data_IF_956016326491
#
_entry.id   IF_956016326491
#
_cell.length_a   1.000
_cell.length_b   1.000
_cell.length_c   1.000
_cell.angle_alpha   90.00
_cell.angle_beta   90.00
_cell.angle_gamma   90.00
#
_symmetry.space_group_name_H-M   'P 1'
#
loop_
_entity.id
_entity.type
_entity.pdbx_description
1 polymer ?
#
# COMPACT_ATOMS: atom_id res chain seq x y z
N UNK A 1 -62.38 -42.04 30.34
CA UNK A 1 -61.45 -40.87 29.93
C UNK A 1 -61.87 -40.59 28.61
N UNK A 2 -62.86 -39.99 28.06
CA UNK A 2 -63.54 -38.98 26.49
C UNK A 2 -62.34 -38.03 26.19
N UNK A 3 -61.71 -39.04 25.17
CA UNK A 3 -60.52 -37.92 24.44
C UNK A 3 -61.81 -37.31 23.30
N UNK A 4 -61.92 -35.79 23.82
CA UNK A 4 -62.14 -34.49 23.06
C UNK A 4 -61.01 -33.81 22.15
N UNK A 5 -60.23 -34.74 21.06
CA UNK A 5 -59.50 -34.21 20.11
C UNK A 5 -60.54 -32.99 19.01
N UNK A 6 -60.20 -31.63 19.20
CA UNK A 6 -60.99 -30.68 18.37
C UNK A 6 -60.66 -31.28 16.98
N UNK A 7 -62.24 -31.33 16.66
CA UNK A 7 -61.84 -31.51 14.65
C UNK A 7 -61.28 -30.27 14.18
N UNK A 8 -60.05 -30.31 13.70
CA UNK A 8 -59.92 -29.35 12.37
C UNK A 8 -60.59 -29.29 11.52
N UNK A 9 -60.96 -28.21 10.93
CA UNK A 9 -61.18 -28.08 9.39
C UNK A 9 -60.28 -28.11 8.43
N UNK A 10 -60.06 -29.71 8.43
CA UNK A 10 -58.62 -30.09 7.64
C UNK A 10 -58.79 -29.35 6.06
N UNK A 11 -59.59 -29.37 5.42
CA UNK A 11 -60.00 -28.82 4.27
C UNK A 11 -60.05 -27.32 4.10
N UNK A 12 -60.04 -26.27 4.85
CA UNK A 12 -59.97 -24.95 5.19
C UNK A 12 -58.21 -25.01 5.27
N UNK A 13 -57.76 -25.95 6.63
CA UNK A 13 -55.87 -25.42 6.47
C UNK A 13 -55.45 -25.92 4.94
N UNK A 14 -55.85 -26.91 4.67
CA UNK A 14 -55.05 -27.55 3.14
C UNK A 14 -55.34 -25.99 2.21
N UNK A 15 -56.33 -25.25 2.38
CA UNK A 15 -56.53 -24.45 1.18
C UNK A 15 -55.41 -23.31 1.83
N UNK A 16 -55.28 -23.11 2.66
CA UNK A 16 -53.83 -22.08 3.11
C UNK A 16 -52.79 -22.42 2.84
N UNK A 17 -52.20 -23.83 3.33
CA UNK A 17 -51.41 -24.11 2.91
C UNK A 17 -50.75 -24.24 1.28
N UNK A 18 -51.95 -24.56 0.52
CA UNK A 18 -51.51 -24.64 -1.05
C UNK A 18 -51.95 -23.20 -1.27
N UNK A 19 -51.90 -22.08 -0.65
CA UNK A 19 -51.74 -20.70 -1.39
C UNK A 19 -50.46 -20.33 -0.90
N UNK A 20 -50.31 -20.70 0.38
CA UNK A 20 -48.84 -20.10 1.08
C UNK A 20 -47.62 -21.13 0.05
N UNK A 21 -47.62 -22.33 -0.35
CA UNK A 21 -47.11 -23.52 -0.78
C UNK A 21 -46.91 -22.49 -2.66
N UNK A 22 -47.79 -22.15 -3.18
CA UNK A 22 -48.13 -21.15 -4.33
C UNK A 22 -47.12 -20.41 -4.11
N UNK A 23 -47.52 -19.23 -3.33
CA UNK A 23 -46.77 -18.37 -3.07
C UNK A 23 -45.16 -18.10 -3.54
N UNK A 24 -44.79 -19.56 -2.56
CA UNK A 24 -43.21 -19.56 -2.06
C UNK A 24 -42.56 -19.94 -3.77
N UNK A 25 -43.66 -20.98 -4.27
CA UNK A 25 -43.50 -21.36 -5.56
C UNK A 25 -43.31 -20.14 -6.25
N UNK A 26 -44.17 -19.34 -6.67
CA UNK A 26 -44.11 -17.92 -7.45
C UNK A 26 -42.83 -16.92 -7.21
N UNK A 27 -42.53 -16.72 -5.60
CA UNK A 27 -41.24 -16.28 -5.29
C UNK A 27 -39.79 -17.31 -5.70
N UNK A 28 -40.05 -18.03 -5.95
CA UNK A 28 -38.66 -18.93 -6.31
C UNK A 28 -38.32 -18.95 -7.55
N UNK A 29 -39.73 -18.80 -8.27
CA UNK A 29 -39.57 -18.89 -9.91
C UNK A 29 -39.16 -17.50 -10.68
N UNK A 30 -39.41 -16.18 -9.65
CA UNK A 30 -38.87 -14.92 -9.31
C UNK A 30 -37.47 -14.96 -9.75
N UNK A 31 -36.48 -15.34 -8.52
CA UNK A 31 -35.26 -15.89 -8.08
C UNK A 31 -34.32 -16.22 -9.21
N UNK A 32 -35.23 -17.73 -9.66
CA UNK A 32 -34.56 -17.98 -11.43
C UNK A 32 -34.40 -17.13 -12.55
N UNK A 33 -35.73 -16.34 -12.63
CA UNK A 33 -35.77 -15.63 -13.46
C UNK A 33 -34.43 -14.49 -13.52
N UNK A 34 -34.55 -14.23 -12.36
CA UNK A 34 -33.60 -12.71 -11.99
C UNK A 34 -32.21 -13.38 -12.08
N UNK A 35 -31.91 -14.41 -11.81
CA UNK A 35 -30.97 -15.15 -11.49
C UNK A 35 -30.30 -15.13 -13.40
N UNK A 36 -31.35 -15.72 -13.74
CA UNK A 36 -30.75 -15.92 -15.10
C UNK A 36 -30.66 -15.26 -16.45
N UNK A 37 -31.33 -13.76 -15.86
CA UNK A 37 -31.56 -12.34 -16.74
C UNK A 37 -30.31 -11.99 -16.13
N UNK A 38 -29.37 -12.12 -15.09
CA UNK A 38 -28.25 -11.74 -14.34
C UNK A 38 -27.42 -12.27 -15.32
N UNK A 39 -27.41 -13.67 -15.61
CA UNK A 39 -26.21 -14.67 -15.90
C UNK A 39 -26.46 -14.05 -17.82
N UNK A 40 -27.21 -13.72 -18.05
CA UNK A 40 -27.22 -13.82 -19.70
C UNK A 40 -27.06 -11.74 -20.33
N UNK A 41 -27.92 -11.14 -19.68
CA UNK A 41 -27.94 -10.02 -20.47
C UNK A 41 -27.14 -8.85 -19.66
N UNK A 42 -27.06 -9.40 -18.23
CA UNK A 42 -25.83 -8.23 -17.26
C UNK A 42 -24.86 -8.45 -17.01
N UNK A 43 -24.40 -9.88 -17.68
CA UNK A 43 -22.93 -10.44 -17.59
C UNK A 43 -22.03 -9.90 -17.59
N UNK A 44 -21.61 -9.24 -19.25
CA UNK A 44 -21.21 -8.44 -19.56
C UNK A 44 -20.56 -6.93 -18.65
N UNK A 45 -21.82 -6.48 -18.31
CA UNK A 45 -21.56 -4.84 -17.29
C UNK A 45 -21.15 -6.06 -15.45
N UNK A 46 -21.24 -6.72 -15.31
CA UNK A 46 -20.46 -7.44 -14.33
C UNK A 46 -19.29 -8.24 -14.53
N UNK A 47 -18.61 -8.73 -15.65
CA UNK A 47 -17.79 -8.87 -15.90
C UNK A 47 -16.81 -7.65 -16.41
N UNK A 48 -16.96 -6.85 -16.77
CA UNK A 48 -16.13 -5.38 -17.16
C UNK A 48 -16.15 -4.59 -15.70
N UNK A 49 -17.02 -4.86 -14.72
CA UNK A 49 -16.96 -4.43 -13.14
C UNK A 49 -15.58 -5.82 -12.69
N UNK A 50 -15.64 -6.33 -12.97
CA UNK A 50 -14.70 -7.46 -12.16
C UNK A 50 -13.70 -7.20 -13.04
N UNK A 51 -13.36 -6.64 -14.27
CA UNK A 51 -11.98 -6.44 -14.51
C UNK A 51 -11.12 -5.48 -13.93
N UNK A 52 -12.40 -4.43 -13.42
CA UNK A 52 -11.34 -3.13 -12.80
C UNK A 52 -11.00 -3.82 -11.93
N UNK A 53 -11.19 -4.75 -11.26
CA UNK A 53 -11.05 -4.68 -9.72
C UNK A 53 -10.04 -6.29 -9.85
N UNK A 54 -9.10 -6.52 -11.45
CA UNK A 54 -8.09 -7.70 -11.67
C UNK A 54 -7.19 -7.12 -11.64
N UNK A 55 -6.42 -7.25 -10.66
CA UNK A 55 -5.13 -7.07 -10.07
C UNK A 55 -3.84 -6.38 -11.40
N UNK A 56 -3.82 -5.25 -10.70
CA UNK A 56 -2.04 -4.63 -11.39
C UNK A 56 -0.98 -5.43 -10.71
N UNK A 57 -0.77 -6.16 -11.97
CA UNK A 57 0.55 -7.17 -11.80
C UNK A 57 1.50 -5.74 -11.98
N UNK A 58 1.89 -5.38 -10.63
CA UNK A 58 3.35 -4.65 -10.30
C UNK A 58 4.49 -5.26 -10.72
N UNK A 59 5.17 -4.85 -11.59
CA UNK A 59 7.24 -5.00 -11.91
C UNK A 59 7.69 -5.17 -10.19
N UNK A 60 8.00 -6.14 -9.74
CA UNK A 60 8.77 -6.26 -8.37
C UNK A 60 10.89 -6.08 -9.00
N UNK A 61 10.84 -5.07 -8.90
CA UNK A 61 12.30 -4.87 -9.55
C UNK A 61 14.03 -6.33 -8.39
N UNK A 62 14.00 -7.00 -9.39
CA UNK A 62 15.61 -7.36 -9.03
C UNK A 62 16.10 -6.56 -7.35
N UNK A 63 16.63 -7.70 -6.65
CA UNK A 63 18.06 -7.00 -6.13
C UNK A 63 19.39 -7.33 -6.59
N UNK A 64 19.94 -6.31 -7.17
CA UNK A 64 21.34 -6.61 -7.76
C UNK A 64 22.47 -7.30 -6.17
N UNK A 65 23.04 -8.44 -7.17
CA UNK A 65 23.61 -9.40 -6.03
C UNK A 65 24.73 -8.54 -5.90
N UNK A 66 25.75 -9.11 -4.55
CA UNK A 66 27.08 -8.56 -3.92
C UNK A 66 28.16 -9.36 -4.63
N UNK A 67 29.14 -8.28 -4.52
CA UNK A 67 30.67 -8.81 -4.86
C UNK A 67 31.32 -9.00 -4.07
N UNK A 68 31.73 -10.59 -3.63
CA UNK A 68 32.58 -10.21 -2.54
C UNK A 68 34.28 -10.29 -3.18
N UNK A 69 34.85 -10.29 -2.17
CA UNK A 69 36.65 -10.94 -2.35
C UNK A 69 36.41 -12.72 -1.96
N UNK A 70 37.90 -12.96 -2.79
CA UNK A 70 38.34 -14.34 -2.17
C UNK A 70 38.21 -14.67 -0.47
N UNK A 71 38.30 -13.95 0.33
CA UNK A 71 37.86 -14.24 1.70
C UNK A 71 36.43 -14.13 2.18
N UNK A 72 35.82 -13.37 1.39
CA UNK A 72 34.49 -13.37 1.73
C UNK A 72 33.45 -12.06 1.90
N UNK A 73 35.27 -10.98 1.88
CA UNK A 73 34.73 -9.63 2.59
C UNK A 73 33.83 -8.64 1.38
N UNK A 74 32.89 -8.07 1.30
CA UNK A 74 32.08 -7.40 0.74
C UNK A 74 32.39 -5.91 0.04
N UNK A 75 32.74 -6.35 -1.25
CA UNK A 75 33.15 -4.99 -1.99
C UNK A 75 32.40 -4.85 -3.05
N UNK A 76 30.96 -5.07 -2.87
CA UNK A 76 29.77 -4.00 -3.55
C UNK A 76 28.69 -4.81 -2.79
N UNK A 77 27.82 -4.11 -2.69
CA UNK A 77 26.34 -4.32 -2.24
C UNK A 77 25.08 -3.18 -2.33
N UNK A 78 23.54 -4.26 -2.47
CA UNK A 78 22.81 -3.21 -2.68
C UNK A 78 21.83 -3.22 -1.48
N UNK A 79 21.97 -1.63 -0.77
CA UNK A 79 21.30 -1.38 0.08
C UNK A 79 19.91 -0.62 -0.11
N UNK A 80 19.21 -0.75 0.95
CA UNK A 80 18.06 -0.26 0.88
C UNK A 80 18.11 1.25 1.02
N UNK A 81 17.94 2.72 0.71
CA UNK A 81 17.80 3.68 0.68
C UNK A 81 16.39 3.81 0.62
N UNK A 82 15.90 5.28 1.70
CA UNK A 82 14.06 5.82 1.30
C UNK A 82 14.22 6.90 1.52
N UNK A 83 13.28 7.41 0.35
CA UNK A 83 12.89 8.74 0.25
C UNK A 83 11.51 8.84 1.07
N UNK A 84 11.43 10.04 2.15
CA UNK A 84 10.51 9.99 3.00
C UNK A 84 9.42 11.67 3.00
N UNK A 85 8.18 10.77 3.14
CA UNK A 85 7.17 11.60 2.43
C UNK A 85 6.03 12.10 3.50
N UNK A 86 5.14 12.90 3.49
CA UNK A 86 4.11 13.04 3.97
C UNK A 86 3.38 13.81 3.52
N UNK A 87 1.87 13.16 3.54
CA UNK A 87 0.60 13.06 3.23
C UNK A 87 -0.08 13.72 4.27
N UNK A 88 -0.44 15.57 4.28
CA UNK A 88 -0.91 15.91 5.26
C UNK A 88 -2.51 15.88 4.81
N UNK A 89 -2.79 15.64 3.55
CA UNK A 89 -4.10 15.35 2.95
C UNK A 89 -5.15 14.19 3.25
N UNK A 90 -5.81 14.21 3.31
CA UNK A 90 -7.27 12.89 3.49
C UNK A 90 -7.40 12.47 2.52
N UNK A 91 -7.57 10.77 1.55
CA UNK A 91 -7.62 10.51 0.30
C UNK A 91 -9.32 10.05 0.31
N UNK A 92 -9.61 10.10 1.27
CA UNK A 92 -11.50 9.54 1.54
C UNK A 92 -12.44 10.00 0.41
N UNK A 93 -12.98 9.49 -0.35
CA UNK A 93 -13.54 9.46 -1.54
C UNK A 93 -14.71 10.20 -1.13
N UNK A 94 -15.83 10.06 -0.10
CA UNK A 94 -16.82 10.36 0.33
C UNK A 94 -16.53 11.78 1.25
N UNK A 95 -16.95 12.72 0.54
CA UNK A 95 -17.11 14.45 1.07
C UNK A 95 -17.19 14.53 2.29
N UNK A 96 -18.37 13.82 3.44
CA UNK A 96 -18.33 14.22 4.68
C UNK A 96 -17.50 13.88 5.46
N UNK A 97 -16.87 12.36 5.49
CA UNK A 97 -16.13 11.46 5.83
C UNK A 97 -14.82 12.02 6.10
N UNK A 98 -14.01 12.75 4.71
CA UNK A 98 -13.16 13.33 4.17
C UNK A 98 -13.15 14.64 5.27
N UNK A 99 -14.18 15.53 5.00
CA UNK A 99 -13.77 16.74 6.32
C UNK A 99 -13.36 15.95 7.44
N UNK A 100 -14.13 15.10 8.06
CA UNK A 100 -14.01 14.76 9.61
C UNK A 100 -12.67 13.78 9.67
N UNK A 101 -12.23 13.33 8.41
CA UNK A 101 -10.58 12.47 8.78
C UNK A 101 -9.63 13.94 8.54
N UNK A 102 -10.17 14.51 7.60
CA UNK A 102 -8.68 16.23 7.30
C UNK A 102 -8.81 16.92 8.77
N UNK A 103 -9.67 16.83 9.66
CA UNK A 103 -9.69 17.59 11.11
C UNK A 103 -9.04 16.68 11.99
N UNK A 104 -9.46 15.75 12.09
CA UNK A 104 -8.43 14.71 12.69
C UNK A 104 -7.10 14.48 12.33
N UNK A 105 -6.69 14.55 11.48
CA UNK A 105 -5.27 14.56 10.61
C UNK A 105 -5.15 15.52 11.01
N UNK A 106 -5.37 16.85 11.09
CA UNK A 106 -4.62 18.46 11.44
C UNK A 106 -4.52 18.90 12.75
N UNK A 107 -5.46 17.99 13.57
CA UNK A 107 -5.42 18.24 15.10
C UNK A 107 -3.99 17.24 15.30
N UNK A 108 -4.15 16.32 14.42
CA UNK A 108 -2.93 15.36 15.12
C UNK A 108 -1.30 16.14 14.85
N UNK A 109 -1.54 16.41 13.84
CA UNK A 109 -0.13 16.94 12.76
C UNK A 109 0.11 18.63 13.44
N UNK A 110 -0.99 18.98 14.15
CA UNK A 110 -0.56 20.41 15.33
C UNK A 110 0.01 20.07 16.34
N UNK A 111 -0.96 18.92 16.98
CA UNK A 111 -0.49 18.43 18.32
C UNK A 111 0.96 17.72 18.09
N UNK A 112 1.39 16.71 16.95
CA UNK A 112 2.66 16.70 17.35
C UNK A 112 3.54 17.06 16.49
N UNK A 113 3.23 18.53 15.96
CA UNK A 113 4.52 19.04 15.09
C UNK A 113 5.97 19.31 15.67
N UNK A 114 6.10 19.72 17.20
CA UNK A 114 6.92 19.97 17.64
C UNK A 114 7.85 18.35 18.00
N UNK A 115 6.78 17.52 18.69
CA UNK A 115 7.74 16.29 18.85
C UNK A 115 8.42 15.47 17.29
N UNK A 116 7.63 16.06 15.98
CA UNK A 116 7.95 15.36 14.87
C UNK A 116 9.20 16.26 14.59
N UNK A 117 9.38 17.21 14.22
CA UNK A 117 10.46 18.21 13.74
C UNK A 117 11.50 18.10 14.89
N UNK A 118 10.98 17.74 15.86
CA UNK A 118 12.83 17.82 17.12
C UNK A 118 12.80 16.55 16.29
N UNK A 119 12.17 15.58 16.28
CA UNK A 119 12.53 14.15 16.65
C UNK A 119 13.04 14.17 15.09
N UNK A 120 12.82 14.23 13.69
CA UNK A 120 13.54 14.37 12.79
C UNK A 120 14.84 15.17 12.86
N UNK A 121 14.58 16.35 13.72
CA UNK A 121 16.43 16.79 13.64
C UNK A 121 17.72 15.93 14.71
N UNK A 122 16.89 15.63 15.87
CA UNK A 122 17.70 14.65 16.42
C UNK A 122 18.39 13.35 15.84
N UNK A 123 17.32 12.31 14.72
CA UNK A 123 17.97 11.47 13.70
C UNK A 123 18.73 11.74 12.72
N UNK A 124 18.55 13.15 12.26
CA UNK A 124 18.87 13.59 10.78
C UNK A 124 19.22 15.01 11.36
N UNK A 125 20.73 15.34 12.21
CA UNK A 125 20.79 16.55 12.44
C UNK A 125 21.05 18.01 11.26
N UNK A 126 20.91 17.09 10.13
CA UNK A 126 21.28 18.53 8.86
C UNK A 126 19.59 18.73 8.35
N UNK A 127 18.32 18.72 9.07
CA UNK A 127 16.96 18.82 9.02
C UNK A 127 17.30 20.17 10.12
N UNK A 128 16.99 21.20 9.63
CA UNK A 128 16.48 22.17 10.37
C UNK A 128 15.19 22.52 10.97
N UNK A 129 14.86 22.41 12.60
CA UNK A 129 13.35 22.43 12.94
C UNK A 129 12.43 23.49 12.41
N UNK A 130 13.22 24.71 12.26
CA UNK A 130 11.67 25.81 12.03
C UNK A 130 11.59 25.52 10.54
N UNK A 131 12.72 25.35 9.20
CA UNK A 131 12.79 25.12 8.33
C UNK A 131 11.21 24.20 7.61
N UNK A 132 11.53 22.63 8.64
CA UNK A 132 10.91 21.67 8.02
C UNK A 132 9.32 22.21 8.41
N UNK A 133 9.24 23.21 9.62
CA UNK A 133 8.23 22.94 10.14
C UNK A 133 7.06 24.05 9.23
N UNK A 134 7.76 25.03 8.89
CA UNK A 134 7.21 25.97 7.87
C UNK A 134 6.73 25.11 6.25
N UNK A 135 7.62 24.18 5.74
CA UNK A 135 7.63 23.08 4.85
C UNK A 135 6.70 22.92 4.81
N UNK A 136 6.12 21.81 5.79
CA UNK A 136 4.99 20.92 6.60
C UNK A 136 3.60 21.91 6.19
N UNK A 137 3.59 22.67 6.89
CA UNK A 137 2.70 24.21 7.42
C UNK A 137 2.58 24.57 5.45
N UNK A 138 3.76 25.02 4.59
CA UNK A 138 2.98 25.45 3.73
C UNK A 138 2.18 24.46 2.80
N UNK A 139 2.49 22.86 2.86
CA UNK A 139 2.51 22.24 1.76
C UNK A 139 0.93 21.36 2.25
N UNK A 140 0.49 21.46 3.56
CA UNK A 140 -0.77 21.33 4.01
C UNK A 140 -1.59 22.99 3.56
N UNK A 141 -1.46 23.80 3.57
CA UNK A 141 -1.87 24.72 2.96
C UNK A 141 -2.45 25.40 0.93
N UNK A 142 -1.15 24.47 0.88
CA UNK A 142 -1.02 23.95 -1.01
C UNK A 142 -2.07 22.99 -1.49
N UNK A 143 -2.33 22.11 -0.10
CA UNK A 143 -2.85 20.97 -0.40
C UNK A 143 -2.46 19.62 -0.92
N UNK A 144 -0.69 19.84 -0.81
CA UNK A 144 0.18 18.66 -1.49
C UNK A 144 -0.19 17.52 -0.47
N UNK A 145 -0.28 16.88 -1.38
CA UNK A 145 -0.24 14.72 -1.46
C UNK A 145 0.72 14.10 -0.84
N UNK A 146 2.16 14.98 -1.04
CA UNK A 146 3.51 14.31 -1.43
C UNK A 146 5.01 15.53 -0.68
N UNK A 147 4.96 15.60 0.58
CA UNK A 147 5.99 17.14 1.32
C UNK A 147 6.88 16.17 1.00
N UNK A 148 7.74 16.23 0.31
CA UNK A 148 8.96 15.80 0.95
C UNK A 148 9.52 16.31 2.18
N UNK A 149 10.00 15.39 3.05
CA UNK A 149 10.81 15.73 4.54
C UNK A 149 12.01 15.50 4.44
N UNK A 150 12.56 15.40 3.54
CA UNK A 150 14.12 15.09 3.54
C UNK A 150 14.66 15.01 2.20
N UNK A 151 15.45 15.86 1.80
CA UNK A 151 16.24 15.83 0.36
C UNK A 151 16.88 15.06 -0.02
N UNK A 152 17.23 14.46 0.89
CA UNK A 152 18.30 13.23 0.87
C UNK A 152 17.94 11.80 1.10
N UNK A 153 18.21 11.22 1.37
CA UNK A 153 17.53 9.59 1.04
C UNK A 153 17.99 9.32 2.72
N UNK A 154 17.27 8.56 3.38
CA UNK A 154 17.72 7.67 4.80
C UNK A 154 17.88 6.58 4.46
N UNK A 155 18.71 5.79 5.38
CA UNK A 155 19.01 4.62 5.39
C UNK A 155 17.91 3.78 6.58
N UNK A 156 17.64 2.20 6.11
CA UNK A 156 17.11 1.32 6.94
C UNK A 156 16.91 1.85 8.33
N UNK A 157 18.24 1.84 8.79
CA UNK A 157 18.35 2.39 10.41
C UNK A 157 17.20 3.27 10.85
N UNK A 158 17.88 4.82 10.13
CA UNK A 158 17.23 5.97 10.19
C UNK A 158 15.47 5.62 9.85
N UNK A 159 15.31 5.19 8.90
CA UNK A 159 13.96 5.07 9.22
C UNK A 159 13.35 4.02 9.66
N UNK A 160 13.72 3.52 10.88
CA UNK A 160 13.28 2.58 11.47
C UNK A 160 13.06 3.41 12.69
N UNK A 161 13.93 4.16 13.21
CA UNK A 161 13.83 5.66 13.82
C UNK A 161 12.62 6.08 13.72
N UNK A 162 12.79 7.00 12.62
CA UNK A 162 11.32 7.68 12.43
C UNK A 162 10.05 7.36 12.46
N UNK A 163 10.18 5.84 12.21
CA UNK A 163 8.83 5.59 12.61
C UNK A 163 8.51 5.37 13.72
N UNK A 164 8.87 5.31 14.77
CA UNK A 164 8.92 5.18 15.82
C UNK A 164 8.31 6.95 16.86
N UNK A 165 8.54 7.53 15.95
CA UNK A 165 7.97 9.16 15.89
C UNK A 165 6.39 9.05 15.92
N UNK A 166 5.50 9.65 16.89
CA UNK A 166 4.31 10.06 17.30
C UNK A 166 3.18 10.16 16.16
N UNK A 167 3.44 10.88 15.17
CA UNK A 167 2.66 10.64 13.90
C UNK A 167 3.30 9.55 12.82
N UNK A 168 4.28 9.83 12.87
CA UNK A 168 5.38 8.38 11.79
C UNK A 168 4.80 7.04 12.23
N UNK A 169 4.31 6.59 13.54
CA UNK A 169 4.11 5.39 13.97
C UNK A 169 2.56 4.98 13.25
N UNK A 170 1.77 6.13 12.96
CA UNK A 170 0.11 5.81 12.94
C UNK A 170 -0.14 5.32 11.07
N UNK A 171 -1.04 4.45 11.34
CA UNK A 171 -1.02 3.75 9.44
C UNK A 171 -1.10 5.00 8.78
N UNK A 172 -0.40 4.72 7.48
CA UNK A 172 -0.53 6.04 6.82
C UNK A 172 -1.82 6.84 5.89
N UNK A 173 -2.58 6.17 6.32
CA UNK A 173 -4.37 6.93 6.41
C UNK A 173 -4.39 7.76 7.41
N UNK A 174 -3.49 7.22 8.33
CA UNK A 174 -3.91 8.40 9.76
C UNK A 174 -2.92 9.65 9.53
N UNK A 175 -1.23 8.90 9.45
CA UNK A 175 -0.74 9.88 10.21
C UNK A 175 0.07 10.36 8.29
N UNK A 176 -0.04 9.70 7.56
CA UNK A 176 0.45 10.05 6.10
C UNK A 176 1.58 10.25 6.11
N UNK A 177 2.60 9.61 6.70
CA UNK A 177 4.20 8.97 6.39
C UNK A 177 4.09 7.97 5.56
N UNK A 178 4.60 8.64 4.68
CA UNK A 178 5.11 7.45 3.52
C UNK A 178 6.95 7.46 3.32
N UNK A 179 7.28 6.16 2.98
CA UNK A 179 9.02 5.64 2.50
C UNK A 179 8.49 4.61 1.18
N UNK A 180 9.15 5.73 0.25
CA UNK A 180 9.50 4.74 -1.11
C UNK A 180 11.11 4.38 -1.35
N UNK A 181 11.40 2.98 -1.52
CA UNK A 181 12.19 2.44 -1.47
C UNK A 181 13.19 2.76 -2.95
N UNK A 182 14.30 2.87 -2.66
CA UNK A 182 14.93 3.39 -3.73
C UNK A 182 16.79 2.01 -3.17
N UNK A 183 16.85 1.35 -4.24
CA UNK A 183 17.85 0.85 -4.12
C UNK A 183 19.25 1.42 -4.51
N UNK A 184 20.25 1.67 -3.54
CA UNK A 184 21.63 1.65 -3.80
C UNK A 184 22.85 1.48 -4.08
N UNK A 185 23.62 1.38 -5.32
CA UNK A 185 25.02 0.41 -4.96
C UNK A 185 25.98 1.11 -3.76
N UNK A 186 26.18 0.22 -2.78
CA UNK A 186 27.21 0.72 -1.69
C UNK A 186 28.49 -0.12 -1.70
N UNK A 187 29.85 0.79 -1.97
CA UNK A 187 31.38 0.35 -1.90
C UNK A 187 31.72 0.42 -0.68
N UNK A 188 31.73 -0.76 -0.34
CA UNK A 188 32.38 -0.59 1.62
C UNK A 188 34.17 0.34 1.14
N UNK A 189 34.16 -0.29 0.75
CA UNK A 189 36.17 0.37 0.43
C UNK A 189 35.81 1.59 -0.58
N UNK A 190 34.69 2.24 -1.08
CA UNK A 190 34.78 3.88 -1.81
C UNK A 190 35.49 3.06 -2.92
N UNK A 191 36.54 4.19 -3.08
CA UNK A 191 37.51 4.51 -4.36
C UNK A 191 38.70 3.14 -4.59
N UNK A 192 39.14 2.26 -3.57
CA UNK A 192 40.12 1.47 -3.28
C UNK A 192 39.73 0.38 -4.40
N UNK A 193 38.81 0.37 -4.91
CA UNK A 193 38.60 -0.97 -5.72
C UNK A 193 37.74 -0.47 -6.82
N UNK A 194 37.37 0.80 -7.03
CA UNK A 194 35.85 1.06 -7.81
C UNK A 194 36.67 0.83 -9.23
N UNK A 195 38.00 1.10 -9.59
CA UNK A 195 38.37 0.32 -10.81
C UNK A 195 38.00 -1.00 -11.23
N UNK A 196 38.17 -2.03 -10.48
CA UNK A 196 37.71 -3.38 -10.65
C UNK A 196 36.44 -3.81 -10.56
N UNK A 197 36.03 -3.22 -9.35
CA UNK A 197 34.31 -3.32 -8.94
C UNK A 197 33.69 -2.92 -10.38
N UNK A 198 34.16 -1.37 -10.72
CA UNK A 198 33.69 -0.76 -11.61
C UNK A 198 32.08 0.21 -11.42
N UNK A 199 31.47 0.71 -11.90
CA UNK A 199 30.67 1.29 -11.54
C UNK A 199 29.15 1.60 -12.61
N UNK A 200 28.13 1.76 -11.47
CA UNK A 200 26.57 1.75 -12.35
C UNK A 200 26.11 2.82 -12.86
N UNK A 201 25.63 2.88 -13.72
CA UNK A 201 24.88 4.65 -14.18
C UNK A 201 24.01 5.26 -13.23
N UNK A 202 23.61 5.99 -12.84
CA UNK A 202 22.91 6.97 -11.71
C UNK A 202 21.54 6.79 -11.69
N UNK A 203 21.01 6.41 -13.17
CA UNK A 203 19.90 6.85 -13.28
C UNK A 203 18.90 5.28 -13.29
N UNK A 204 19.60 4.44 -14.11
CA UNK A 204 18.86 3.55 -14.59
C UNK A 204 19.91 2.15 -13.90
N UNK A 205 20.75 2.40 -13.17
CA UNK A 205 21.84 1.05 -12.38
C UNK A 205 22.39 0.11 -13.58
N UNK A 206 22.06 0.63 -14.80
CA UNK A 206 23.30 -0.34 -15.92
C UNK A 206 24.29 0.09 -15.47
N UNK A 207 25.10 -1.39 -15.27
CA UNK A 207 26.92 -1.92 -15.60
C UNK A 207 27.32 -0.95 -16.29
N UNK A 208 28.29 -0.29 -16.09
CA UNK A 208 29.23 0.68 -17.13
C UNK A 208 30.48 0.32 -17.33
N UNK A 209 31.23 -0.19 -16.24
CA UNK A 209 32.64 -1.19 -16.57
C UNK A 209 32.88 -2.52 -15.74
N UNK A 210 34.59 -2.66 -15.33
CA UNK A 210 34.94 -3.69 -14.26
C UNK A 210 33.58 -4.80 -14.25
N UNK A 211 34.41 -5.30 -12.95
CA UNK A 211 33.02 -6.86 -12.92
C UNK A 211 31.95 -6.45 -13.09
N UNK A 212 31.49 -5.13 -12.59
CA UNK A 212 29.77 -5.10 -12.37
C UNK A 212 29.51 -4.82 -14.14
N UNK A 213 29.99 -4.99 -15.03
CA UNK A 213 29.91 -4.44 -16.35
C UNK A 213 30.12 -6.33 -17.13
N UNK A 214 31.50 -6.99 -16.56
CA UNK A 214 31.09 -8.44 -16.76
C UNK A 214 29.95 -9.37 -16.07
N UNK A 215 29.89 -9.37 -14.95
CA UNK A 215 28.55 -10.37 -14.60
C UNK A 215 27.72 -9.56 -14.38
N UNK A 216 27.56 -8.90 -15.29
CA UNK A 216 25.87 -7.94 -15.13
C UNK A 216 24.83 -8.77 -15.16
N UNK A 217 24.83 -9.80 -16.17
CA UNK A 217 23.77 -10.57 -16.42
C UNK A 217 23.77 -11.75 -15.04
N UNK A 218 24.62 -12.07 -14.56
CA UNK A 218 24.36 -13.13 -13.13
C UNK A 218 23.88 -11.87 -11.77
N UNK A 219 24.65 -10.52 -11.39
CA UNK A 219 24.23 -9.83 -10.67
C UNK A 219 22.63 -9.14 -10.76
N UNK A 220 22.57 -8.67 -12.01
CA UNK A 220 21.38 -8.18 -12.20
C UNK A 220 20.34 -8.70 -11.58
N UNK A 221 20.09 -10.34 -11.22
CA UNK A 221 18.82 -11.34 -11.57
C UNK A 221 17.48 -10.85 -12.33
N UNK A 222 16.57 -11.35 -12.14
CA UNK A 222 15.05 -11.60 -12.56
C UNK A 222 14.12 -10.64 -12.20
N UNK A 223 13.79 -9.72 -12.72
CA UNK A 223 12.53 -8.97 -11.99
C UNK A 223 11.29 -9.94 -11.62
N UNK A 224 10.65 -10.13 -10.56
CA UNK A 224 9.83 -10.20 -10.14
C UNK A 224 8.34 -9.97 -10.53
N UNK A 225 7.25 -10.72 -10.36
CA UNK A 225 5.78 -10.09 -10.52
C UNK A 225 4.88 -10.29 -9.50
N UNK A 226 5.14 -8.94 -8.76
CA UNK A 226 3.67 -9.30 -7.61
C UNK A 226 2.37 -8.81 -8.04
N UNK A 227 1.41 -9.64 -7.42
CA UNK A 227 -0.05 -9.07 -7.12
C UNK A 227 -0.53 -8.17 -6.03
N UNK A 228 -1.65 -7.54 -6.69
CA UNK A 228 -1.84 -6.50 -5.70
C UNK A 228 -3.27 -6.45 -5.90
N UNK A 229 -4.00 -7.13 -4.97
CA UNK A 229 -5.28 -6.98 -5.40
C UNK A 229 -6.20 -6.05 -4.07
N UNK A 230 -7.00 -5.50 -4.39
CA UNK A 230 -7.34 -4.68 -3.64
C UNK A 230 -9.04 -5.02 -2.89
N UNK A 231 -8.94 -5.90 -1.68
CA UNK A 231 -10.21 -6.44 -0.65
C UNK A 231 -10.77 -5.49 0.01
N UNK A 232 -11.94 -4.40 -0.40
CA UNK A 232 -12.73 -3.94 0.56
C UNK A 232 -11.71 -2.35 0.22
N UNK A 233 -11.06 -2.29 1.60
CA UNK A 233 -10.48 -1.16 1.65
C UNK A 233 -8.88 -1.11 2.07
N UNK A 234 -8.58 -2.39 2.00
CA UNK A 234 -7.08 -2.91 2.13
C UNK A 234 -6.35 -3.98 0.98
N UNK A 235 -5.17 -3.52 0.62
CA UNK A 235 -4.60 -3.78 -0.12
C UNK A 235 -4.25 -5.51 0.00
N UNK A 236 -4.61 -6.17 -0.58
CA UNK A 236 -3.85 -8.15 -0.28
C UNK A 236 -2.57 -8.28 -0.82
N UNK A 237 -1.63 -8.78 -0.84
CA UNK A 237 -0.63 -8.69 -1.65
C UNK A 237 -0.56 -10.35 -1.40
#
# INVERSE_FOLDING_TARGET
MADNQPKYNTKRVLKRYKIIGFFFGLVGLLILIKAGYLMTVARDYWLAVGEKFESENRPLPATRGNILSADGQLLATSLPEYRIYLDPMSWEPDSARRVKDQHLRDSLLNFYMDSIVNGMHRILPDVDPATLRQRIKEGRRKREHNISLYPKRVTFLQLNELKKLPLFRLPVGKGGFRAEEFRRRKNPYGHLAARTIGKLRSDNDSAMSGLELAFNTELSGRPGVYHREKVSNRYIN
#
